data_IF_855257212728
#
_entry.id   IF_855257212728
#
_cell.length_a   1.000
_cell.length_b   1.000
_cell.length_c   1.000
_cell.angle_alpha   90.00
_cell.angle_beta   90.00
_cell.angle_gamma   90.00
#
_symmetry.space_group_name_H-M   'P 1'
#
loop_
_entity.id
_entity.type
_entity.pdbx_description
1 polymer ?
#
# COMPACT_ATOMS: atom_id res chain seq x y z
N UNK A 1 -5.78 1.59 -18.14
CA UNK A 1 -4.99 0.29 -19.16
C UNK A 1 -5.59 -1.06 -19.14
N UNK A 2 -5.11 -1.70 -18.04
CA UNK A 2 -5.44 -2.98 -17.89
C UNK A 2 -7.26 -3.08 -18.04
N UNK A 3 -8.03 -2.00 -17.49
CA UNK A 3 -9.51 -2.27 -17.61
C UNK A 3 -9.99 -1.84 -18.60
N UNK A 4 -8.77 -1.33 -19.55
CA UNK A 4 -9.53 -1.18 -21.55
C UNK A 4 -9.38 -2.27 -21.81
N UNK A 5 -8.27 -3.37 -21.90
CA UNK A 5 -7.89 -4.43 -22.11
C UNK A 5 -8.30 -5.71 -22.23
N UNK A 6 -8.91 -5.98 -21.08
CA UNK A 6 -9.65 -7.14 -19.85
C UNK A 6 -11.05 -7.15 -21.08
N UNK A 7 -12.04 -6.18 -21.31
CA UNK A 7 -13.59 -6.06 -22.29
C UNK A 7 -12.79 -6.87 -23.86
N UNK A 8 -11.84 -6.34 -23.96
CA UNK A 8 -11.54 -6.46 -25.69
C UNK A 8 -11.27 -7.84 -25.37
N UNK A 9 -10.48 -8.79 -24.62
CA UNK A 9 -10.58 -10.21 -24.38
C UNK A 9 -11.33 -10.77 -23.63
N UNK A 10 -12.96 -10.38 -23.47
CA UNK A 10 -13.78 -11.16 -22.18
C UNK A 10 -13.44 -11.69 -21.27
N UNK A 11 -12.35 -10.68 -20.71
CA UNK A 11 -11.67 -11.64 -19.35
C UNK A 11 -12.27 -11.09 -18.32
N UNK A 12 -12.64 -11.00 -17.00
CA UNK A 12 -13.12 -9.94 -15.86
C UNK A 12 -11.58 -9.80 -15.27
N UNK A 13 -11.56 -8.78 -14.72
CA UNK A 13 -10.53 -7.60 -14.47
C UNK A 13 -10.93 -7.23 -12.55
N UNK A 14 -10.51 -7.93 -11.70
CA UNK A 14 -10.50 -7.73 -10.20
C UNK A 14 -9.06 -6.94 -9.99
N UNK A 15 -9.13 -5.92 -9.27
CA UNK A 15 -7.71 -5.33 -8.72
C UNK A 15 -8.30 -5.71 -6.91
N UNK A 16 -6.83 -5.93 -6.06
CA UNK A 16 -6.42 -6.03 -4.68
C UNK A 16 -6.20 -4.11 -5.35
N UNK A 17 -7.39 -3.23 -4.61
CA UNK A 17 -6.87 -1.80 -4.63
C UNK A 17 -7.00 -1.51 -2.91
N UNK A 18 -6.60 -2.55 -2.25
CA UNK A 18 -6.40 -2.33 -0.44
C UNK A 18 -5.53 -0.91 -0.31
N UNK A 19 -4.50 -0.97 -1.14
CA UNK A 19 -3.56 0.12 -0.90
C UNK A 19 -3.82 1.76 -1.81
N UNK A 20 -4.51 1.47 -2.53
CA UNK A 20 -5.24 2.67 -3.24
C UNK A 20 -6.75 3.75 -2.65
N UNK A 21 -7.08 2.56 -2.05
CA UNK A 21 -8.66 3.14 -1.36
C UNK A 21 -8.43 4.09 -0.85
N UNK A 22 -8.16 4.87 -0.77
CA UNK A 22 -8.64 6.36 0.21
C UNK A 22 -7.48 7.26 -0.33
N UNK A 23 -6.73 6.66 -1.52
CA UNK A 23 -5.67 7.18 -1.73
C UNK A 23 -5.34 7.84 -3.43
N UNK A 24 -6.11 7.06 -4.33
CA UNK A 24 -6.23 7.24 -5.44
C UNK A 24 -8.08 7.33 -6.03
N UNK A 25 -8.15 8.44 -6.82
CA UNK A 25 -9.62 7.99 -7.19
C UNK A 25 -9.78 7.10 -8.22
N UNK A 26 -11.23 6.05 -7.16
CA UNK A 26 -11.86 5.08 -8.46
C UNK A 26 -12.63 5.38 -8.92
N UNK A 27 -12.91 5.06 -10.38
CA UNK A 27 -14.11 4.51 -10.69
C UNK A 27 -14.67 3.43 -11.46
N UNK A 28 -15.25 2.48 -10.94
CA UNK A 28 -14.76 1.39 -11.12
C UNK A 28 -15.95 1.24 -12.85
N UNK A 29 -16.57 2.24 -12.85
CA UNK A 29 -17.17 2.26 -14.23
C UNK A 29 -16.39 2.52 -15.03
N UNK A 30 -15.91 3.67 -14.96
CA UNK A 30 -14.60 4.50 -16.14
C UNK A 30 -13.44 3.81 -16.41
N UNK A 31 -13.09 3.18 -15.44
CA UNK A 31 -11.90 2.08 -15.31
C UNK A 31 -12.33 0.55 -15.60
N UNK A 32 -13.55 0.49 -15.83
CA UNK A 32 -13.55 -0.98 -16.33
C UNK A 32 -13.00 -2.19 -15.53
N UNK A 33 -13.66 -2.04 -13.74
CA UNK A 33 -13.22 -2.96 -13.00
C UNK A 33 -14.72 -3.40 -12.56
N UNK A 34 -14.57 -5.08 -12.67
CA UNK A 34 -15.67 -6.05 -12.47
C UNK A 34 -15.35 -6.10 -10.93
N UNK A 35 -14.02 -6.27 -10.55
CA UNK A 35 -14.31 -6.47 -8.80
C UNK A 35 -13.09 -6.04 -8.34
N UNK A 36 -13.20 -5.69 -6.97
CA UNK A 36 -12.39 -4.68 -6.25
C UNK A 36 -12.50 -5.14 -4.76
N UNK A 37 -11.00 -5.49 -4.46
CA UNK A 37 -11.00 -5.68 -2.95
C UNK A 37 -10.59 -4.60 -2.35
N UNK A 38 -10.62 -3.94 -0.97
CA UNK A 38 -10.25 -2.88 0.09
C UNK A 38 -10.48 -3.54 1.40
N UNK A 39 -9.76 -3.21 2.35
CA UNK A 39 -9.43 -3.06 4.02
C UNK A 39 -9.24 -1.84 4.31
N UNK A 40 -10.47 -2.28 5.09
CA UNK A 40 -10.73 -0.47 6.50
C UNK A 40 -9.61 -0.55 6.77
N UNK A 41 -8.57 -0.78 7.45
CA UNK A 41 -7.51 -0.59 8.32
C UNK A 41 -5.90 0.38 7.43
N UNK A 42 -6.30 0.08 5.89
CA UNK A 42 -5.51 0.82 5.21
C UNK A 42 -5.76 2.24 4.78
N UNK A 43 -6.80 2.93 4.79
CA UNK A 43 -7.13 3.81 5.21
C UNK A 43 -7.85 4.22 6.87
N UNK A 44 -7.40 4.16 7.61
CA UNK A 44 -7.82 4.51 9.30
C UNK A 44 -8.87 3.91 9.75
N UNK A 45 -9.68 2.98 8.88
CA UNK A 45 -10.72 2.52 9.47
C UNK A 45 -10.34 1.18 10.60
N UNK A 46 -11.39 0.30 11.13
CA UNK A 46 -11.04 -0.36 11.84
C UNK A 46 -10.65 -1.89 11.31
N UNK A 47 -9.59 -2.33 12.21
CA UNK A 47 -9.02 -3.65 11.79
C UNK A 47 -10.20 -4.80 11.79
N UNK A 48 -9.88 -6.05 10.90
CA UNK A 48 -10.82 -6.98 11.08
C UNK A 48 -11.62 -7.06 9.90
N UNK A 49 -12.03 -5.62 9.42
CA UNK A 49 -13.19 -5.13 8.25
C UNK A 49 -12.90 -5.37 6.66
N UNK A 50 -13.82 -5.50 5.55
CA UNK A 50 -13.03 -5.16 4.04
C UNK A 50 -14.32 -5.15 3.66
N UNK A 51 -14.09 -5.17 2.35
CA UNK A 51 -14.93 -4.54 0.70
C UNK A 51 -14.89 -5.85 -0.12
N UNK A 52 -15.82 -6.49 -0.52
CA UNK A 52 -15.22 -6.78 -1.82
C UNK A 52 -16.59 -6.56 -2.64
N UNK A 53 -16.02 -5.32 -3.62
CA UNK A 53 -16.81 -4.75 -4.92
C UNK A 53 -17.03 -5.71 -5.87
N UNK A 54 -18.35 -6.44 -6.78
CA UNK A 54 -18.17 -7.31 -7.49
C UNK A 54 -19.36 -6.55 -8.23
N UNK A 55 -19.03 -6.05 -9.54
CA UNK A 55 -20.08 -5.79 -10.79
C UNK A 55 -21.38 -6.66 -10.63
N UNK A 56 -22.81 -6.55 -10.88
CA UNK A 56 -23.97 -6.88 -10.57
C UNK A 56 -23.66 -8.60 -12.00
N UNK A 57 -23.96 -9.66 -11.24
CA UNK A 57 -24.35 -10.47 -12.25
C UNK A 57 -22.71 -11.41 -12.76
N UNK A 58 -22.51 -10.22 -12.11
CA UNK A 58 -20.41 -11.81 -11.73
C UNK A 58 -21.05 -12.92 -11.21
N UNK A 59 -20.49 -14.23 -11.33
CA UNK A 59 -20.78 -15.53 -10.47
C UNK A 59 -20.14 -15.63 -9.01
N UNK A 60 -20.35 -15.27 -7.73
CA UNK A 60 -19.31 -15.76 -7.00
C UNK A 60 -19.49 -17.26 -6.07
N UNK A 61 -18.89 -17.81 -6.12
CA UNK A 61 -19.02 -18.84 -5.20
C UNK A 61 -18.55 -18.59 -4.05
N UNK A 62 -19.70 -19.11 -3.02
CA UNK A 62 -18.88 -18.95 -1.40
C UNK A 62 -18.11 -19.55 -0.65
N UNK A 63 -16.93 -19.16 -0.28
CA UNK A 63 -15.78 -19.67 0.09
C UNK A 63 -16.35 -19.79 1.71
N UNK A 64 -17.29 -19.17 2.64
CA UNK A 64 -17.71 -19.50 3.94
C UNK A 64 -18.66 -19.60 3.61
N UNK A 65 -19.39 -20.76 4.11
CA UNK A 65 -20.66 -21.31 3.94
C UNK A 65 -21.51 -21.50 5.34
N UNK A 66 -22.67 -20.98 5.57
CA UNK A 66 -23.90 -21.35 6.68
C UNK A 66 -25.02 -20.13 6.42
N UNK A 67 -24.96 -19.23 6.95
CA UNK A 67 -26.36 -18.24 7.00
C UNK A 67 -26.59 -17.53 5.57
N UNK A 68 -27.83 -16.95 5.38
CA UNK A 68 -27.81 -16.17 4.38
C UNK A 68 -27.55 -14.77 4.37
N UNK A 69 -26.46 -14.29 5.27
CA UNK A 69 -26.10 -13.42 5.03
C UNK A 69 -25.15 -13.23 3.94
N UNK A 70 -24.94 -11.19 3.86
CA UNK A 70 -24.44 -10.80 2.68
C UNK A 70 -25.03 -11.17 1.16
N UNK A 71 -26.33 -11.76 1.26
CA UNK A 71 -27.31 -11.63 0.12
C UNK A 71 -26.79 -13.20 0.34
N UNK A 72 -26.54 -14.10 1.17
CA UNK A 72 -25.82 -15.39 0.72
C UNK A 72 -24.82 -15.85 0.24
N UNK A 73 -23.64 -14.42 0.18
CA UNK A 73 -22.39 -14.65 -0.48
C UNK A 73 -21.50 -15.10 0.86
N UNK A 74 -21.81 -14.73 2.08
CA UNK A 74 -20.70 -15.24 2.91
C UNK A 74 -21.31 -14.86 3.93
N UNK A 75 -21.80 -16.59 4.47
CA UNK A 75 -22.14 -16.20 6.24
C UNK A 75 -20.99 -15.74 7.38
N UNK A 76 -22.30 -15.85 8.22
CA UNK A 76 -21.40 -14.84 10.04
C UNK A 76 -22.57 -13.80 9.78
N UNK A 77 -22.73 -13.49 11.18
CA UNK A 77 -23.80 -11.77 11.58
C UNK A 77 -22.37 -10.78 11.19
N UNK A 78 -22.66 -10.15 10.41
CA UNK A 78 -22.24 -8.37 10.20
C UNK A 78 -21.92 -8.05 11.35
N UNK A 79 -20.78 -7.93 10.98
CA UNK A 79 -19.92 -6.82 12.09
C UNK A 79 -20.29 -5.26 11.68
N UNK A 80 -21.63 -4.83 12.13
CA UNK A 80 -22.00 -3.23 11.98
C UNK A 80 -21.02 -2.77 12.60
N UNK A 81 -20.37 -2.65 13.90
CA UNK A 81 -19.49 -1.57 14.22
C UNK A 81 -18.36 -1.22 13.35
N UNK A 82 -17.74 -2.43 12.84
CA UNK A 82 -16.43 -2.59 11.86
C UNK A 82 -16.90 -2.03 10.31
N UNK A 83 -18.38 -2.18 10.38
CA UNK A 83 -18.20 -1.91 8.40
C UNK A 83 -18.67 -0.27 8.42
N UNK A 84 -19.63 0.03 9.56
CA UNK A 84 -19.96 1.65 9.94
C UNK A 84 -18.72 2.81 10.30
N UNK A 85 -17.72 1.95 10.47
CA UNK A 85 -16.30 2.37 10.82
C UNK A 85 -15.66 2.33 9.94
N UNK A 86 -15.57 1.16 8.93
CA UNK A 86 -15.00 1.26 7.44
C UNK A 86 -15.64 2.18 6.64
N UNK A 87 -16.89 2.22 6.23
CA UNK A 87 -17.84 3.36 5.25
C UNK A 87 -17.11 5.02 5.96
N UNK A 88 -16.85 5.43 7.50
CA UNK A 88 -17.05 7.11 7.64
C UNK A 88 -15.31 6.91 7.30
N UNK A 89 -14.43 5.64 7.50
CA UNK A 89 -12.87 6.32 7.13
C UNK A 89 -12.65 6.34 5.73
N UNK A 90 -13.67 5.50 4.84
CA UNK A 90 -13.64 5.45 3.60
C UNK A 90 -13.94 6.83 3.01
N UNK A 91 -14.86 7.55 3.57
CA UNK A 91 -15.80 8.86 3.07
C UNK A 91 -14.48 9.78 3.81
N UNK A 92 -14.06 10.01 5.05
CA UNK A 92 -13.19 10.98 5.27
C UNK A 92 -11.86 11.41 4.55
N UNK A 93 -11.38 9.49 4.12
CA UNK A 93 -9.79 9.49 3.30
C UNK A 93 -10.31 9.79 1.98
N UNK A 94 -11.32 9.60 1.31
CA UNK A 94 -11.70 9.94 -0.12
C UNK A 94 -11.91 11.65 -0.34
N UNK A 95 -12.47 12.35 0.61
CA UNK A 95 -12.73 13.65 0.86
C UNK A 95 -11.42 14.39 1.01
N UNK A 96 -10.18 14.09 1.09
CA UNK A 96 -8.99 14.47 0.98
C UNK A 96 -8.10 13.75 -0.19
N UNK A 97 -8.15 13.19 -1.04
CA UNK A 97 -7.57 12.27 -1.83
C UNK A 97 -6.69 13.44 -2.43
N UNK A 98 -7.20 14.80 -3.13
CA UNK A 98 -6.48 15.56 -4.04
C UNK A 98 -5.52 16.72 -3.21
N UNK A 99 -6.00 16.92 -2.22
CA UNK A 99 -5.50 18.07 -1.28
C UNK A 99 -3.80 16.98 -0.53
N UNK A 100 -4.42 15.64 -0.65
CA UNK A 100 -3.66 14.63 -0.06
C UNK A 100 -2.05 14.40 -1.18
N UNK A 101 -2.47 14.30 -2.27
CA UNK A 101 -2.04 13.88 -3.41
C UNK A 101 -0.79 14.80 -3.58
N UNK A 102 -1.22 16.28 -3.62
CA UNK A 102 -0.33 17.44 -3.93
C UNK A 102 0.40 17.47 -2.60
N UNK A 103 0.29 17.09 -1.17
CA UNK A 103 1.20 17.32 -0.28
C UNK A 103 2.27 16.32 -0.26
N UNK A 104 1.38 14.85 -0.20
CA UNK A 104 2.28 13.75 -0.02
C UNK A 104 3.47 13.69 -0.86
N UNK A 105 2.84 13.82 -2.05
CA UNK A 105 3.56 14.05 -3.13
C UNK A 105 4.77 15.01 -3.19
N UNK A 106 5.12 15.73 -2.56
CA UNK A 106 5.73 16.98 -2.59
C UNK A 106 7.18 16.08 -1.22
N UNK A 107 6.60 15.57 -0.43
CA UNK A 107 7.24 15.05 1.00
C UNK A 107 7.81 13.81 0.26
N UNK A 108 7.11 13.16 -0.12
CA UNK A 108 7.54 11.86 -1.16
C UNK A 108 9.27 12.18 -1.88
N UNK A 109 8.74 12.62 -2.68
CA UNK A 109 9.84 13.42 -3.88
C UNK A 109 11.02 13.61 -2.60
N UNK A 110 11.07 14.58 -1.69
CA UNK A 110 12.22 15.26 -0.77
C UNK A 110 12.59 13.97 -0.55
N UNK A 111 12.26 13.03 0.05
CA UNK A 111 12.52 11.88 1.15
C UNK A 111 13.43 11.16 -0.33
N UNK A 112 13.11 10.94 -1.46
CA UNK A 112 13.49 10.17 -2.73
C UNK A 112 14.70 10.93 -2.76
N UNK A 113 14.38 12.08 -3.55
CA UNK A 113 15.47 12.78 -3.47
C UNK A 113 16.91 13.09 -2.53
N UNK A 114 16.34 13.29 -1.42
CA UNK A 114 17.60 13.27 -0.11
C UNK A 114 17.81 11.59 -0.17
N UNK A 115 17.65 10.19 -0.11
CA UNK A 115 17.60 9.18 0.14
C UNK A 115 18.45 8.58 -0.79
N UNK A 116 18.20 9.36 -2.09
CA UNK A 116 19.07 8.97 -3.01
C UNK A 116 20.40 9.29 -3.46
N UNK A 117 20.78 10.45 -2.40
CA UNK A 117 22.41 10.47 -2.31
C UNK A 117 23.05 9.68 -1.39
N UNK A 118 22.57 8.65 -0.65
CA UNK A 118 23.07 7.89 -0.38
C UNK A 118 23.87 7.03 -1.43
N UNK A 119 25.38 6.50 -1.10
CA UNK A 119 25.99 5.98 -1.97
C UNK A 119 25.74 4.58 -1.59
N UNK A 120 25.06 3.95 -2.91
CA UNK A 120 24.62 2.32 -3.14
C UNK A 120 23.14 2.43 -2.77
N UNK A 121 22.42 3.74 -3.02
CA UNK A 121 21.22 3.19 -2.72
C UNK A 121 20.42 3.38 -4.07
N UNK A 122 19.22 2.21 -3.98
CA UNK A 122 18.55 2.62 -5.47
C UNK A 122 17.04 2.56 -5.06
N UNK A 123 16.60 3.19 -5.95
CA UNK A 123 14.74 3.36 -5.57
C UNK A 123 14.29 2.48 -6.53
N UNK A 124 13.19 2.07 -5.85
CA UNK A 124 12.66 0.56 -6.36
C UNK A 124 11.22 1.15 -7.55
N UNK A 125 10.85 0.90 -8.14
CA UNK A 125 9.78 1.02 -8.54
C UNK A 125 9.80 2.40 -9.67
N UNK A 126 8.94 2.76 -10.34
CA UNK A 126 8.57 4.15 -11.19
C UNK A 126 8.60 5.24 -10.58
N UNK A 127 9.77 6.27 -10.60
CA UNK A 127 9.87 7.40 -9.99
C UNK A 127 8.73 8.49 -9.99
N UNK A 128 7.92 8.32 -10.69
CA UNK A 128 6.88 9.46 -11.44
C UNK A 128 5.39 8.29 -10.71
N UNK A 129 5.01 7.55 -11.80
CA UNK A 129 4.00 6.74 -11.37
C UNK A 129 3.77 5.95 -10.91
N UNK A 130 3.82 6.01 -8.78
CA UNK A 130 3.72 5.71 -8.00
C UNK A 130 2.56 6.28 -7.39
N UNK A 131 2.06 5.24 -6.33
CA UNK A 131 1.36 6.18 -5.02
C UNK A 131 2.00 7.41 -4.25
N UNK A 132 0.96 8.42 -3.84
CA UNK A 132 2.01 10.14 -3.21
C UNK A 132 2.44 9.44 -2.01
N UNK A 133 2.22 8.61 -1.53
CA UNK A 133 2.65 8.36 -0.03
C UNK A 133 3.84 7.10 0.20
N UNK A 134 4.20 6.50 -1.10
CA UNK A 134 5.42 5.67 -1.26
C UNK A 134 6.58 6.08 -1.71
N UNK A 135 7.82 5.67 -0.48
CA UNK A 135 9.20 5.37 -0.79
C UNK A 135 9.38 4.16 -0.21
N UNK A 136 10.14 3.63 -1.56
CA UNK A 136 10.87 2.13 -0.90
C UNK A 136 11.96 2.12 -2.05
N UNK A 137 13.30 2.34 -1.37
CA UNK A 137 14.76 2.00 -1.76
C UNK A 137 15.20 0.71 -1.12
N UNK A 138 16.37 0.59 -1.80
CA UNK A 138 17.44 -0.39 -1.50
C UNK A 138 18.38 -0.05 -1.44
N UNK A 139 19.62 -0.71 -0.07
CA UNK A 139 20.93 -0.11 0.25
C UNK A 139 21.66 -0.92 0.28
N UNK A 140 22.98 -1.11 -0.94
CA UNK A 140 24.04 -2.13 -1.03
C UNK A 140 24.67 -2.51 0.71
N UNK A 141 25.00 -3.73 0.50
CA UNK A 141 25.48 -4.35 1.98
C UNK A 141 25.29 -4.25 3.46
N UNK A 142 23.78 -3.64 3.02
CA UNK A 142 22.94 -3.60 4.36
C UNK A 142 21.81 -4.54 4.39
N UNK A 143 21.75 -5.04 5.63
CA UNK A 143 20.35 -6.26 5.88
C UNK A 143 19.43 -5.28 6.92
N UNK A 144 18.62 -5.67 5.85
CA UNK A 144 16.84 -4.65 6.34
C UNK A 144 16.50 -4.74 7.86
N UNK A 145 16.77 -6.17 8.30
CA UNK A 145 16.10 -5.68 9.51
C UNK A 145 17.14 -5.39 10.50
N UNK A 146 18.62 -5.49 11.21
CA UNK A 146 19.17 -4.08 11.49
C UNK A 146 19.03 -3.06 10.70
N UNK A 147 18.94 -2.50 9.57
CA UNK A 147 18.74 -1.64 9.81
C UNK A 147 17.30 -0.80 10.48
N UNK A 148 16.04 -1.95 10.19
CA UNK A 148 14.49 -1.36 10.61
C UNK A 148 15.06 -1.22 12.67
N UNK A 149 15.68 -1.93 12.93
CA UNK A 149 16.00 -1.70 14.53
C UNK A 149 17.02 -0.78 15.15
N UNK A 150 18.02 -0.01 14.30
CA UNK A 150 18.26 0.82 14.38
C UNK A 150 17.16 2.53 14.10
N UNK A 151 16.27 2.32 12.89
CA UNK A 151 15.56 2.75 13.16
C UNK A 151 14.46 3.41 14.13
N UNK A 152 14.26 2.19 14.64
CA UNK A 152 13.26 2.20 15.84
C UNK A 152 13.86 2.83 17.26
N UNK A 153 14.98 2.34 17.12
CA UNK A 153 15.84 3.15 18.20
C UNK A 153 15.80 4.29 17.56
N UNK A 154 15.92 5.06 16.91
CA UNK A 154 15.85 6.69 16.46
C UNK A 154 14.37 6.92 16.31
N UNK A 155 13.66 6.27 16.36
CA UNK A 155 11.69 6.62 16.84
C UNK A 155 11.40 6.68 15.25
N UNK A 156 11.84 6.12 14.77
CA UNK A 156 11.94 6.01 13.08
C UNK A 156 10.76 4.36 12.91
N UNK A 157 9.69 4.33 12.54
CA UNK A 157 8.52 3.35 12.54
C UNK A 157 8.98 3.29 10.45
N UNK A 158 9.35 2.02 10.37
CA UNK A 158 9.72 1.76 8.67
C UNK A 158 9.46 0.31 8.39
N UNK A 159 9.62 -0.45 7.46
CA UNK A 159 9.60 -1.48 6.96
C UNK A 159 10.54 -1.92 6.17
N UNK A 160 10.98 -3.34 6.10
CA UNK A 160 11.74 -3.56 4.87
C UNK A 160 11.35 -4.48 3.44
N UNK A 161 9.97 -4.01 2.96
CA UNK A 161 9.40 -4.72 2.67
C UNK A 161 8.08 -5.48 2.59
N UNK A 162 7.28 -6.60 2.50
CA UNK A 162 5.76 -6.83 2.89
C UNK A 162 5.80 -6.44 4.73
N UNK A 163 4.95 -5.86 4.99
CA UNK A 163 5.00 -6.45 6.91
C UNK A 163 4.42 -7.99 7.16
N UNK A 164 3.53 -8.51 5.50
CA UNK A 164 2.93 -9.80 5.98
C UNK A 164 4.21 -10.58 6.20
N UNK A 165 5.18 -10.65 5.71
CA UNK A 165 6.47 -11.79 5.40
C UNK A 165 7.18 -11.14 6.04
N UNK A 166 7.42 -10.48 7.08
CA UNK A 166 8.30 -9.87 8.32
C UNK A 166 9.00 -11.11 9.23
N UNK A 167 8.61 -12.40 9.08
CA UNK A 167 8.97 -13.48 9.45
C UNK A 167 9.53 -14.24 8.63
N UNK A 168 10.11 -14.26 7.24
CA UNK A 168 11.00 -14.47 6.44
C UNK A 168 12.16 -13.71 5.99
N UNK A 169 13.01 -14.89 5.76
CA UNK A 169 14.87 -14.00 5.58
C UNK A 169 14.88 -13.64 4.35
N UNK A 170 13.62 -14.63 3.31
CA UNK A 170 14.01 -14.07 2.69
C UNK A 170 13.24 -12.71 1.90
N UNK A 171 13.98 -11.89 0.82
CA UNK A 171 14.14 -10.51 0.21
C UNK A 171 12.42 -10.82 -0.43
N UNK A 172 12.04 -9.20 -0.60
CA UNK A 172 9.93 -9.02 -1.06
C UNK A 172 10.46 -9.66 -2.86
N UNK A 173 9.74 -10.43 -3.03
CA UNK A 173 9.44 -11.51 -4.18
C UNK A 173 8.94 -10.37 -5.52
N UNK A 174 8.44 -9.37 -4.74
CA UNK A 174 7.92 -8.11 -5.85
C UNK A 174 9.31 -6.98 -5.97
N UNK A 175 10.23 -7.39 -5.65
CA UNK A 175 11.79 -6.32 -5.56
C UNK A 175 12.46 -7.41 -6.50
N UNK A 176 12.39 -8.71 -6.41
CA UNK A 176 13.01 -10.01 -7.19
C UNK A 176 12.60 -9.72 -8.70
N UNK A 177 11.12 -9.71 -8.51
CA UNK A 177 10.29 -9.70 -9.88
C UNK A 177 10.28 -8.45 -10.55
N UNK A 178 10.89 -7.26 -10.08
CA UNK A 178 11.34 -6.15 -10.80
C UNK A 178 13.08 -5.88 -11.24
N UNK A 179 13.39 -7.08 -11.08
CA UNK A 179 15.00 -7.18 -11.38
C UNK A 179 16.04 -6.58 -10.67
N UNK A 180 15.47 -6.73 -8.81
CA UNK A 180 16.50 -6.26 -8.48
C UNK A 180 17.49 -7.63 -8.07
N UNK A 181 18.63 -7.69 -7.75
CA UNK A 181 19.42 -8.77 -7.22
C UNK A 181 18.93 -8.93 -5.53
N UNK A 182 19.46 -10.52 -5.55
CA UNK A 182 18.70 -10.92 -3.81
C UNK A 182 19.67 -10.25 -2.96
N UNK A 183 20.75 -9.83 -2.80
CA UNK A 183 21.65 -9.31 -2.32
C UNK A 183 21.54 -7.58 -1.82
N UNK A 184 20.66 -7.04 -2.94
CA UNK A 184 20.43 -5.59 -2.46
C UNK A 184 18.90 -5.67 -2.37
N UNK A 185 17.90 -6.47 -2.45
CA UNK A 185 16.63 -6.63 -2.36
C UNK A 185 16.75 -7.08 -0.78
N UNK A 186 17.69 -7.53 -0.17
CA UNK A 186 17.83 -7.56 1.28
C UNK A 186 17.39 -5.73 2.14
N UNK A 187 18.67 -5.15 1.32
CA UNK A 187 18.77 -3.89 2.17
C UNK A 187 17.30 -3.12 1.73
N UNK A 188 16.40 -3.85 1.30
CA UNK A 188 14.59 -2.67 1.36
C UNK A 188 14.62 -2.07 2.46
N UNK A 189 14.14 -0.74 2.29
CA UNK A 189 13.64 0.37 2.89
C UNK A 189 11.85 0.82 2.53
N UNK A 190 10.87 0.45 2.98
CA UNK A 190 9.73 1.18 3.13
C UNK A 190 9.58 2.39 4.05
N UNK A 191 9.02 3.39 3.24
CA UNK A 191 8.32 4.61 4.05
C UNK A 191 7.40 4.79 3.30
N UNK A 192 6.29 4.68 4.48
CA UNK A 192 4.55 4.99 3.92
C UNK A 192 4.51 6.42 4.75
N UNK A 193 3.97 7.28 3.89
CA UNK A 193 3.43 8.49 4.60
C UNK A 193 1.95 8.47 4.57
N UNK A 194 1.48 9.36 5.74
CA UNK A 194 0.08 9.51 5.74
C UNK A 194 -0.35 10.57 5.91
N UNK A 195 -1.78 11.16 6.04
CA UNK A 195 -2.17 12.72 6.58
C UNK A 195 -1.49 12.99 7.33
N UNK A 196 -1.21 12.85 8.25
CA UNK A 196 -0.44 13.52 9.36
C UNK A 196 1.01 13.65 9.10
N UNK A 197 1.49 12.97 8.31
CA UNK A 197 2.78 13.36 8.31
C UNK A 197 3.39 14.54 7.83
N UNK A 198 4.50 15.21 8.58
CA UNK A 198 4.71 16.42 8.34
C UNK A 198 6.34 16.86 8.09
N UNK A 199 6.43 17.98 7.38
CA UNK A 199 7.54 18.15 6.78
C UNK A 199 8.49 18.05 7.41
N UNK A 200 8.47 18.43 9.21
CA UNK A 200 9.71 18.31 10.39
C UNK A 200 10.08 16.82 10.24
N UNK A 201 9.40 15.89 10.09
CA UNK A 201 9.45 14.37 10.44
C UNK A 201 10.25 13.88 9.02
N UNK A 202 9.79 14.33 7.95
CA UNK A 202 10.52 14.46 6.48
C UNK A 202 11.90 14.53 6.64
N UNK A 203 12.36 15.83 7.26
CA UNK A 203 13.68 16.38 7.95
C UNK A 203 14.12 15.76 8.74
N UNK A 204 13.67 14.94 9.48
CA UNK A 204 14.36 14.57 10.18
C UNK A 204 14.88 13.30 10.22
N UNK A 205 14.05 12.14 9.37
CA UNK A 205 14.19 11.00 8.50
C UNK A 205 15.81 11.39 7.72
N UNK A 206 15.47 12.25 6.88
CA UNK A 206 16.80 12.77 5.79
C UNK A 206 17.74 13.00 6.59
N UNK A 207 17.82 13.23 8.12
CA UNK A 207 18.88 13.59 9.03
C UNK A 207 19.88 12.69 9.06
N UNK A 208 18.52 11.38 10.07
CA UNK A 208 19.19 10.72 10.30
C UNK A 208 19.73 9.50 9.68
N UNK A 209 18.51 8.59 8.67
CA UNK A 209 18.59 7.64 8.16
C UNK A 209 20.73 7.85 7.26
N UNK A 210 21.11 8.72 6.78
CA UNK A 210 22.22 8.98 6.27
C UNK A 210 23.31 8.23 7.27
N UNK A 211 22.51 8.73 8.42
CA UNK A 211 23.83 7.94 9.55
C UNK A 211 23.83 6.72 9.91
N UNK A 212 22.73 5.92 9.37
CA UNK A 212 21.88 4.67 10.05
C UNK A 212 22.59 3.40 8.95
N UNK A 213 22.61 4.05 8.17
CA UNK A 213 23.04 3.46 6.60
C UNK A 213 24.80 3.27 6.27
#
# INVERSE_FOLDING_TARGET
EIGRVCPEKGVLFHTDAVQAAGHLHINVKEQNIDMLSLSGHKFHGPKGVGVLYARQGIPLTNIIEGGAQERGKRAGTENIPGIMGLAAALEESCGHIDEDTVRLTKLRDKLIAGLSKIPHSALNGDPVHRLPSNVNLCFEGIEGESLLLLLDAAGICASSGSACTSGSLDPSHVLLAIGRPHEVAHGSLRLSLCHDTTEEQVDYILEKVPGIV
#
